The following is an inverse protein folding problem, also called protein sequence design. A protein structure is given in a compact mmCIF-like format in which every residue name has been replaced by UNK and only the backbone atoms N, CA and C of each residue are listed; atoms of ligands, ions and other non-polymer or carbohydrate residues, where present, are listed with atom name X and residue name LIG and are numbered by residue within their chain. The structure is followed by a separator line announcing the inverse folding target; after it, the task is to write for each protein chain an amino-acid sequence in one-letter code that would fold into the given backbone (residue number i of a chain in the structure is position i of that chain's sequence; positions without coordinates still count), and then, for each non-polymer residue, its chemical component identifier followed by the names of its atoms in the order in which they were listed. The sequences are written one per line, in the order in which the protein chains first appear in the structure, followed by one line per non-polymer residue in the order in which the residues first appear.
data_IF_781164904910
#
_entry.id   IF_781164904910
#
_cell.length_a   1.000
_cell.length_b   1.000
_cell.length_c   1.000
_cell.angle_alpha   90.00
_cell.angle_beta   90.00
_cell.angle_gamma   90.00
#
_symmetry.space_group_name_H-M   'P 1'
#
loop_
_entity.id
_entity.type
_entity.pdbx_description
1 polymer ?
#
# COMPACT_ATOMS: atom_id res chain seq x y z
N UNK A 1 8.90 9.61 -4.46
CA UNK A 1 10.00 9.10 -5.50
C UNK A 1 10.01 10.66 -6.65
N UNK A 2 8.84 11.56 -7.25
CA UNK A 2 8.75 12.50 -7.87
C UNK A 2 10.00 14.17 -7.53
N UNK A 3 9.17 14.33 -6.23
CA UNK A 3 10.69 15.18 -5.35
C UNK A 3 12.01 14.52 -5.41
N UNK A 4 12.69 13.59 -5.54
CA UNK A 4 13.72 12.63 -5.10
C UNK A 4 14.10 13.17 -6.56
N UNK A 5 13.37 12.57 -7.62
CA UNK A 5 13.54 12.51 -8.91
C UNK A 5 14.32 13.88 -9.45
N UNK A 6 13.08 14.81 -8.97
CA UNK A 6 13.28 16.49 -9.30
C UNK A 6 14.76 17.15 -8.35
N UNK A 7 14.91 16.62 -6.72
CA UNK A 7 15.99 17.26 -6.60
C UNK A 7 17.42 16.48 -7.24
N UNK A 8 17.61 15.26 -7.86
CA UNK A 8 18.11 14.65 -8.54
C UNK A 8 19.00 15.31 -9.72
N UNK A 9 17.92 16.18 -10.35
CA UNK A 9 18.03 16.58 -11.49
C UNK A 9 17.28 15.79 -12.66
N UNK A 10 16.59 14.75 -12.16
CA UNK A 10 16.08 14.34 -13.10
C UNK A 10 15.12 15.20 -14.40
N UNK A 11 14.44 15.61 -13.85
CA UNK A 11 13.16 16.87 -14.29
C UNK A 11 13.05 18.03 -13.99
N UNK A 12 12.76 18.93 -14.68
CA UNK A 12 12.67 20.30 -14.13
C UNK A 12 11.58 20.21 -12.95
N UNK A 13 11.13 21.44 -12.65
CA UNK A 13 10.07 21.50 -11.15
C UNK A 13 8.73 21.54 -12.17
N UNK A 14 8.80 21.87 -13.27
CA UNK A 14 7.45 22.06 -14.45
C UNK A 14 6.94 20.62 -14.57
N UNK A 15 7.93 19.91 -14.89
CA UNK A 15 7.47 18.44 -15.71
C UNK A 15 7.14 17.73 -14.51
N UNK A 16 7.57 18.01 -13.15
CA UNK A 16 7.68 17.04 -11.55
C UNK A 16 5.96 17.71 -11.69
N UNK A 17 5.35 19.07 -12.00
CA UNK A 17 4.05 19.40 -11.30
C UNK A 17 3.19 18.26 -12.76
N UNK A 18 3.56 18.56 -13.29
CA UNK A 18 2.40 17.59 -14.74
C UNK A 18 2.70 16.29 -14.80
N UNK A 19 3.86 15.70 -14.24
CA UNK A 19 3.73 14.15 -13.69
C UNK A 19 2.59 14.28 -12.47
N UNK A 20 2.93 14.75 -11.72
CA UNK A 20 2.13 14.76 -10.47
C UNK A 20 0.61 15.29 -10.51
N UNK A 21 0.29 16.01 -11.52
CA UNK A 21 -1.10 16.29 -12.01
C UNK A 21 -1.66 15.22 -13.01
N UNK A 22 -1.07 14.88 -13.87
CA UNK A 22 -1.92 13.83 -14.54
C UNK A 22 -2.15 12.33 -13.73
N UNK A 23 -0.93 12.33 -12.84
CA UNK A 23 -0.58 10.66 -12.04
C UNK A 23 -2.09 10.99 -10.84
N UNK A 24 -2.08 12.12 -10.33
CA UNK A 24 -3.36 12.58 -9.26
C UNK A 24 -4.94 12.18 -10.00
N UNK A 25 -5.05 12.72 -11.44
CA UNK A 25 -6.25 12.44 -12.27
C UNK A 25 -6.54 11.36 -12.30
N UNK A 26 -5.65 10.36 -12.92
CA UNK A 26 -5.45 9.03 -13.44
C UNK A 26 -5.52 7.92 -12.10
N UNK A 27 -5.25 8.44 -10.87
CA UNK A 27 -5.43 8.03 -9.86
C UNK A 27 -6.61 7.93 -8.85
N UNK A 28 -7.31 9.29 -9.31
CA UNK A 28 -8.82 9.75 -8.85
C UNK A 28 -10.03 9.22 -9.81
N UNK A 29 -9.60 8.22 -10.91
CA UNK A 29 -10.10 7.93 -11.86
C UNK A 29 -10.44 6.60 -11.95
N UNK A 30 -9.54 5.83 -11.02
CA UNK A 30 -9.68 4.60 -10.65
C UNK A 30 -11.07 4.18 -10.05
N UNK A 31 -11.52 2.32 -10.05
CA UNK A 31 -12.58 2.35 -9.16
C UNK A 31 -12.84 2.35 -7.85
N UNK A 32 -13.27 2.71 -7.23
CA UNK A 32 -13.55 2.24 -5.77
C UNK A 32 -13.82 0.78 -5.28
N UNK A 33 -13.41 0.55 -4.30
CA UNK A 33 -13.67 -1.19 -3.41
C UNK A 33 -12.29 -1.21 -2.79
N UNK A 34 -11.37 -0.51 -3.48
CA UNK A 34 -10.07 -1.01 -2.75
C UNK A 34 -9.63 -0.07 -1.82
N UNK A 35 -8.58 -0.95 -0.84
CA UNK A 35 -8.15 -0.34 0.40
C UNK A 35 -6.89 -0.90 0.86
N UNK A 36 -6.16 -0.36 1.93
CA UNK A 36 -5.13 -1.12 2.40
C UNK A 36 -4.79 -0.67 3.71
N UNK A 37 -3.78 -1.59 4.13
CA UNK A 37 -3.65 -2.04 5.86
C UNK A 37 -2.05 -2.08 5.87
N UNK A 38 -2.15 -1.21 7.06
CA UNK A 38 -0.70 -0.72 7.18
C UNK A 38 -0.42 -2.04 8.51
N UNK A 39 0.82 -2.99 8.25
CA UNK A 39 0.71 -4.35 9.36
C UNK A 39 2.36 -3.55 10.11
N UNK A 40 1.94 -4.04 11.01
CA UNK A 40 3.14 -3.88 12.18
C UNK A 40 3.53 -4.81 12.94
N UNK A 41 4.69 -5.69 13.19
CA UNK A 41 4.95 -6.85 14.13
C UNK A 41 6.02 -7.33 13.87
N UNK A 42 6.55 -8.26 14.54
CA UNK A 42 7.44 -9.12 14.70
C UNK A 42 8.06 -9.50 13.20
N UNK A 43 9.10 -9.40 12.50
CA UNK A 43 9.86 -10.09 11.43
C UNK A 43 9.17 -11.49 10.95
N UNK A 44 9.24 -12.42 11.93
CA UNK A 44 8.96 -13.71 11.20
C UNK A 44 7.60 -14.02 11.15
N UNK A 45 6.79 -13.16 12.02
CA UNK A 45 5.46 -13.52 11.69
C UNK A 45 4.42 -12.64 10.21
N UNK A 46 5.09 -11.37 10.05
CA UNK A 46 4.97 -10.62 8.83
C UNK A 46 5.48 -11.64 7.49
N UNK A 47 6.86 -11.99 7.98
CA UNK A 47 7.45 -12.92 6.61
C UNK A 47 6.79 -13.99 6.30
N UNK A 48 5.93 -14.71 7.34
CA UNK A 48 4.92 -16.07 7.55
C UNK A 48 3.95 -15.58 6.44
N UNK A 49 3.04 -14.52 7.44
CA UNK A 49 1.81 -13.80 6.62
C UNK A 49 2.27 -13.84 5.23
N UNK A 50 3.25 -12.50 4.88
CA UNK A 50 3.74 -12.80 3.62
C UNK A 50 3.66 -13.97 2.54
N UNK A 51 3.87 -14.89 2.70
CA UNK A 51 4.00 -16.81 2.34
C UNK A 51 2.43 -16.76 2.30
N UNK A 52 1.44 -16.19 2.99
CA UNK A 52 0.21 -16.88 3.02
C UNK A 52 -1.05 -16.22 2.93
N UNK A 53 -0.26 -14.95 2.38
CA UNK A 53 -1.14 -13.78 1.55
C UNK A 53 -2.51 -14.29 0.89
N UNK A 54 -4.09 -13.87 1.10
CA UNK A 54 -5.00 -14.31 0.14
C UNK A 54 -4.90 -14.28 -0.60
N UNK A 55 -5.70 -14.83 -2.13
CA UNK A 55 -5.48 -14.26 -3.21
C UNK A 55 -6.51 -12.90 -3.27
N UNK A 56 -6.05 -12.14 -4.42
CA UNK A 56 -5.92 -10.39 -4.47
C UNK A 56 -5.60 -9.98 -3.22
N UNK A 57 -5.16 -10.68 -2.29
CA UNK A 57 -4.00 -9.28 -1.74
C UNK A 57 -2.34 -9.27 -1.88
N UNK A 58 -2.04 -8.03 -2.09
CA UNK A 58 -0.69 -7.73 -2.61
C UNK A 58 0.20 -6.85 -1.74
N UNK A 59 1.39 -6.83 -1.57
CA UNK A 59 2.29 -6.55 -0.49
C UNK A 59 2.22 -5.26 -1.34
N UNK A 60 1.78 -4.28 -0.95
CA UNK A 60 2.31 -2.64 -1.52
C UNK A 60 3.65 -2.04 -1.41
N UNK A 61 3.56 -2.38 -0.21
CA UNK A 61 5.05 -2.22 0.18
C UNK A 61 5.72 -2.40 1.49
N UNK A 62 7.17 -2.63 1.44
CA UNK A 62 7.83 -3.62 2.72
C UNK A 62 8.94 -1.80 3.09
N UNK A 63 7.91 -1.91 4.16
CA UNK A 63 8.72 -0.32 5.07
C UNK A 63 9.86 -0.36 5.82
N UNK A 64 10.00 -1.68 6.61
CA UNK A 64 10.96 -2.02 7.13
C UNK A 64 10.94 -3.80 7.48
N UNK A 65 11.93 -4.36 7.94
CA UNK A 65 11.44 -5.82 8.69
C UNK A 65 10.02 -6.36 9.71
N UNK A 66 9.99 -5.33 10.26
CA UNK A 66 8.73 -5.49 11.08
C UNK A 66 7.53 -4.13 10.49
N UNK A 67 7.73 -3.96 9.29
CA UNK A 67 6.45 -2.86 8.75
C UNK A 67 6.10 -3.13 7.40
N UNK A 68 4.90 -3.21 7.01
CA UNK A 68 4.52 -3.48 5.42
C UNK A 68 2.87 -2.92 5.08
N UNK A 69 3.29 -2.50 3.86
CA UNK A 69 1.76 -2.34 3.93
C UNK A 69 0.95 -3.68 2.65
N UNK A 70 -0.21 -3.68 3.20
CA UNK A 70 -0.97 -4.79 1.91
C UNK A 70 -2.24 -4.12 1.23
N UNK A 71 -2.58 -4.49 0.50
CA UNK A 71 -3.57 -3.73 -0.96
C UNK A 71 -4.20 -5.12 -1.30
N UNK A 72 -5.43 -4.16 -1.46
CA UNK A 72 -6.01 -5.24 -2.34
C UNK A 72 -7.68 -5.09 -2.28
N UNK A 73 -8.83 -5.80 -2.71
CA UNK A 73 -10.20 -5.52 -2.52
C UNK A 73 -10.63 -5.58 -0.36
N UNK A 74 -11.47 -4.07 -0.23
CA UNK A 74 -11.94 -3.82 1.07
C UNK A 74 -12.76 -4.84 1.84
N UNK A 75 -13.11 -6.08 1.07
CA UNK A 75 -13.83 -7.22 2.42
C UNK A 75 -12.23 -8.09 2.57
N UNK A 76 -11.42 -8.35 1.52
CA UNK A 76 -10.35 -9.35 1.69
C UNK A 76 -9.03 -8.42 3.11
N UNK A 77 -9.20 -7.45 2.92
CA UNK A 77 -8.65 -6.06 4.00
C UNK A 77 -9.05 -5.81 4.97
N UNK A 78 -10.23 -6.17 5.20
CA UNK A 78 -11.07 -5.76 6.59
C UNK A 78 -10.67 -7.27 7.43
N UNK A 79 -11.33 -8.98 6.42
CA UNK A 79 -10.68 -9.82 6.70
C UNK A 79 -9.76 -9.59 7.70
N UNK A 80 -8.15 -9.79 6.90
CA UNK A 80 -6.74 -9.93 6.91
C UNK A 80 -6.99 -9.10 8.30
N UNK A 81 -7.39 -7.73 8.65
CA UNK A 81 -7.41 -6.79 9.90
C UNK A 81 -7.96 -7.64 11.09
N UNK A 82 -9.10 -8.79 10.62
CA UNK A 82 -9.21 -9.89 11.46
C UNK A 82 -8.69 -10.69 12.12
N UNK A 83 -8.08 -11.20 11.30
CA UNK A 83 -7.07 -11.98 11.56
C UNK A 83 -5.87 -11.75 11.95
N UNK A 84 -5.38 -10.48 12.05
CA UNK A 84 -4.02 -9.78 12.95
C UNK A 84 -4.21 -9.85 14.74
N UNK A 85 -5.41 -9.96 14.76
CA UNK A 85 -6.01 -9.79 16.30
C UNK A 85 -5.54 -11.65 17.04
N UNK A 86 -4.29 -11.50 17.54
CA UNK A 86 -4.19 -12.22 18.09
C UNK A 86 -2.06 -12.87 18.05
N UNK A 87 -2.17 -12.48 16.76
CA UNK A 87 -0.52 -13.03 16.40
C UNK A 87 0.51 -11.75 16.53
N UNK A 88 -0.06 -10.67 17.53
CA UNK A 88 0.99 -10.02 17.56
C UNK A 88 1.49 -9.25 16.59
N UNK A 89 0.26 -9.16 15.20
CA UNK A 89 0.75 -8.06 14.34
C UNK A 89 -0.54 -6.89 14.86
N UNK A 90 -0.21 -5.62 14.89
CA UNK A 90 -1.10 -4.40 14.72
C UNK A 90 -1.09 -4.00 13.54
N UNK A 91 -2.80 -4.08 13.13
CA UNK A 91 -3.39 -3.73 11.70
C UNK A 91 -3.65 -1.99 11.86
N UNK A 92 -3.30 -1.17 10.70
CA UNK A 92 -3.95 -0.18 11.32
C UNK A 92 -4.46 -0.03 9.14
N UNK A 93 -5.57 0.25 9.47
CA UNK A 93 -6.65 1.01 8.16
C UNK A 93 -5.86 2.24 7.84
N UNK A 94 -5.22 2.35 6.28
CA UNK A 94 -4.93 3.55 5.42
C UNK A 94 -6.44 4.35 5.29
N UNK A 95 -5.93 5.75 5.69
CA UNK A 95 -6.94 6.81 4.87
C UNK A 95 -7.13 7.16 3.77
N UNK A 96 -7.41 5.75 2.78
CA UNK A 96 -7.24 6.07 1.63
C UNK A 96 -8.38 4.87 0.59
N UNK A 97 -8.77 5.70 -0.85
CA UNK A 97 -10.15 4.99 -1.24
C UNK A 97 -9.88 3.65 -2.70
N UNK A 98 -8.41 3.19 -2.32
CA UNK A 98 -8.12 2.73 -3.89
C UNK A 98 -6.73 1.96 -2.97
N UNK A 99 -6.48 0.49 -3.74
CA UNK A 99 -5.56 -0.33 -3.47
C UNK A 99 -4.15 -0.19 -4.09
N UNK A 100 -3.59 0.65 -3.79
CA UNK A 100 -2.34 1.22 -4.79
C UNK A 100 -1.67 0.49 -4.85
N UNK A 101 -0.83 0.35 -5.71
CA UNK A 101 0.65 -1.14 -6.30
C UNK A 101 0.01 -2.56 -5.98
N UNK A 102 -1.52 -2.20 -6.00
CA UNK A 102 -1.63 -3.88 -6.33
C UNK A 102 -2.58 -4.43 -7.81
N UNK A 103 -2.85 -5.06 -8.51
CA UNK A 103 -4.28 -5.49 -9.95
C UNK A 103 -5.47 -5.09 -9.29
N UNK A 104 -5.99 -4.82 -8.31
CA UNK A 104 -7.19 -4.47 -7.71
C UNK A 104 -7.96 -3.34 -8.51
#
# INVERSE_FOLDING_TARGET
EYVAAHVAGVFSLEDAFGLLLLRSELMGALPAGGAMLALQGPTPRLAALCGQLPAGLEVAAFNSPEALVVAGPQDAIEALARQCDGDGIVPRQLPVSHAFHSAA
#
